data_IF_566088678805
#
_entry.id   IF_566088678805
#
_cell.length_a   1.000
_cell.length_b   1.000
_cell.length_c   1.000
_cell.angle_alpha   90.00
_cell.angle_beta   90.00
_cell.angle_gamma   90.00
#
_symmetry.space_group_name_H-M   'P 1'
#
loop_
_entity.id
_entity.type
_entity.pdbx_description
1 polymer ?
#
# COMPACT_ATOMS: atom_id res chain seq x y z
N UNK A 1 -20.54 6.32 -12.82
CA UNK A 1 -19.81 5.41 -13.38
C UNK A 1 -18.39 5.56 -14.14
N UNK A 2 -17.64 5.13 -14.03
CA UNK A 2 -15.99 5.20 -14.12
C UNK A 2 -15.80 4.49 -15.49
N UNK A 3 -15.36 4.81 -16.21
CA UNK A 3 -14.48 3.90 -17.50
C UNK A 3 -12.64 3.75 -16.47
N UNK A 4 -12.26 2.09 -17.14
CA UNK A 4 -11.39 2.47 -16.81
C UNK A 4 -10.24 3.40 -17.53
N UNK A 5 -10.48 4.01 -18.21
CA UNK A 5 -9.65 5.29 -19.04
C UNK A 5 -10.33 6.35 -18.23
N UNK A 6 -11.25 6.82 -17.48
CA UNK A 6 -11.33 7.72 -16.80
C UNK A 6 -10.39 7.49 -15.28
N UNK A 7 -10.76 6.03 -14.99
CA UNK A 7 -9.53 5.96 -13.59
C UNK A 7 -8.44 5.80 -13.73
N UNK A 8 -7.86 5.44 -14.95
CA UNK A 8 -6.17 5.69 -15.23
C UNK A 8 -6.13 6.88 -14.97
N UNK A 9 -6.90 8.03 -16.04
CA UNK A 9 -6.37 9.38 -15.96
C UNK A 9 -6.27 10.19 -14.55
N UNK A 10 -7.30 9.41 -13.70
CA UNK A 10 -7.06 10.00 -12.27
C UNK A 10 -6.47 9.50 -11.56
N UNK A 11 -6.11 7.96 -11.39
CA UNK A 11 -5.39 7.22 -10.31
C UNK A 11 -4.23 6.44 -11.03
N UNK A 12 -3.93 6.76 -11.95
CA UNK A 12 -2.91 6.01 -12.95
C UNK A 12 -2.75 4.33 -12.72
N UNK A 13 -4.25 4.09 -12.13
CA UNK A 13 -4.44 2.78 -11.99
C UNK A 13 -4.78 2.09 -13.63
N UNK A 14 -3.99 1.42 -14.17
CA UNK A 14 -3.96 0.51 -15.73
C UNK A 14 -5.26 -0.08 -15.42
N UNK A 15 -6.48 -0.65 -16.67
CA UNK A 15 -7.02 -1.75 -16.71
C UNK A 15 -6.67 -2.61 -16.15
N UNK A 16 -5.48 -3.26 -16.40
CA UNK A 16 -4.58 -4.51 -16.02
C UNK A 16 -4.95 -4.87 -14.35
N UNK A 17 -4.48 -3.01 -13.63
CA UNK A 17 -4.41 -3.65 -12.24
C UNK A 17 -5.83 -3.54 -12.08
N UNK A 18 -7.09 -2.80 -12.15
CA UNK A 18 -8.35 -2.87 -12.32
C UNK A 18 -8.97 -3.98 -12.09
N UNK A 19 -8.75 -4.67 -13.27
CA UNK A 19 -9.12 -6.06 -13.72
C UNK A 19 -8.11 -7.28 -12.21
N UNK A 20 -7.20 -7.09 -12.22
CA UNK A 20 -6.12 -7.86 -11.18
C UNK A 20 -6.89 -7.72 -9.81
N UNK A 21 -7.29 -6.57 -9.33
CA UNK A 21 -8.28 -6.08 -7.76
C UNK A 21 -9.35 -6.99 -8.08
N UNK A 22 -9.94 -6.93 -9.38
CA UNK A 22 -11.33 -7.39 -9.51
C UNK A 22 -11.47 -8.79 -9.37
N UNK A 23 -10.59 -9.66 -9.62
CA UNK A 23 -9.81 -10.80 -9.62
C UNK A 23 -10.04 -11.23 -8.37
N UNK A 24 -9.22 -10.68 -7.75
CA UNK A 24 -9.28 -11.17 -5.60
C UNK A 24 -10.21 -10.38 -5.35
N UNK A 25 -11.71 -10.02 -5.74
CA UNK A 25 -12.41 -9.42 -5.03
C UNK A 25 -12.50 -8.32 -4.26
N UNK A 26 -11.14 -7.47 -4.59
CA UNK A 26 -11.16 -6.57 -3.87
C UNK A 26 -11.30 -5.42 -4.56
N UNK A 27 -11.82 -5.15 -5.51
CA UNK A 27 -12.77 -4.06 -6.24
C UNK A 27 -13.67 -4.97 -7.13
N UNK A 28 -15.32 -4.21 -6.74
CA UNK A 28 -16.63 -4.74 -7.82
C UNK A 28 -16.62 -4.24 -9.15
N UNK A 29 -15.87 -4.06 -9.57
CA UNK A 29 -15.79 -3.64 -11.30
C UNK A 29 -16.72 -4.65 -12.09
N UNK A 30 -17.74 -3.94 -13.00
CA UNK A 30 -18.73 -4.13 -13.97
C UNK A 30 -18.52 -4.36 -15.12
N UNK A 31 -18.80 -5.14 -15.64
CA UNK A 31 -19.03 -4.60 -17.81
C UNK A 31 -20.22 -3.57 -17.85
N UNK A 32 -19.80 -2.51 -18.47
CA UNK A 32 -21.26 -1.84 -19.21
C UNK A 32 -21.70 -2.61 -19.88
N UNK A 33 -23.04 -1.67 -21.07
CA UNK A 33 -23.41 -2.51 -21.99
C UNK A 33 -22.44 -3.12 -23.54
N UNK A 34 -22.01 -2.30 -23.34
CA UNK A 34 -20.07 -2.41 -24.50
C UNK A 34 -19.41 -3.10 -24.11
N UNK A 35 -19.85 -3.96 -23.09
CA UNK A 35 -18.38 -5.07 -22.39
C UNK A 35 -17.28 -4.56 -21.80
N UNK A 36 -17.47 -3.03 -21.77
CA UNK A 36 -16.01 -2.71 -21.21
C UNK A 36 -16.29 -2.56 -19.78
N UNK A 37 -14.75 -2.73 -18.76
CA UNK A 37 -14.90 -2.19 -17.47
C UNK A 37 -15.07 -1.32 -16.80
N UNK A 38 -16.01 -1.15 -15.66
CA UNK A 38 -16.30 0.27 -15.54
C UNK A 38 -16.69 0.03 -13.56
N UNK A 39 -16.00 0.83 -12.97
CA UNK A 39 -15.84 1.14 -12.02
C UNK A 39 -17.34 2.09 -11.00
N UNK A 40 -17.66 1.88 -10.19
CA UNK A 40 -18.49 3.36 -9.25
C UNK A 40 -17.62 3.98 -8.53
N UNK A 41 -18.08 5.45 -8.49
CA UNK A 41 -17.73 6.51 -7.59
C UNK A 41 -17.27 5.43 -6.20
N UNK A 42 -18.51 4.69 -5.48
CA UNK A 42 -18.15 4.20 -4.25
C UNK A 42 -16.62 2.48 -4.44
N UNK A 43 -16.55 2.39 -5.52
CA UNK A 43 -15.11 1.53 -5.66
C UNK A 43 -13.62 2.66 -5.28
N UNK A 44 -14.17 4.16 -5.23
CA UNK A 44 -12.71 4.87 -5.24
C UNK A 44 -12.09 4.64 -3.75
N UNK A 45 -13.22 4.66 -2.50
CA UNK A 45 -12.61 4.49 -1.46
C UNK A 45 -12.09 3.09 -1.12
N UNK A 46 -12.03 2.01 -1.93
CA UNK A 46 -11.45 0.87 -1.86
C UNK A 46 -10.14 0.80 -2.32
N UNK A 47 -9.99 2.18 -3.35
CA UNK A 47 -9.10 2.26 -4.21
C UNK A 47 -7.82 2.99 -3.53
N UNK A 48 -7.54 3.66 -2.50
CA UNK A 48 -7.81 4.64 -1.47
C UNK A 48 -7.02 3.50 -0.32
N UNK A 49 -8.09 2.30 0.10
CA UNK A 49 -7.69 1.38 1.09
C UNK A 49 -6.12 0.79 0.44
N UNK A 50 -6.65 0.13 -0.91
CA UNK A 50 -5.65 -0.68 -1.30
C UNK A 50 -4.32 0.01 -1.38
N UNK A 51 -4.24 1.25 -1.82
CA UNK A 51 -3.04 2.10 -1.79
C UNK A 51 -2.40 2.16 -0.98
N UNK A 52 -3.31 2.81 -0.09
CA UNK A 52 -2.63 2.76 1.25
C UNK A 52 -1.90 1.98 1.95
N UNK A 53 -2.53 0.51 2.02
CA UNK A 53 -1.99 -0.34 2.66
C UNK A 53 -0.39 -1.43 1.93
N UNK A 54 -0.34 -0.84 0.40
CA UNK A 54 0.20 -1.21 -0.39
C UNK A 54 1.92 -0.22 0.04
N UNK A 55 1.54 1.27 0.77
CA UNK A 55 2.57 1.70 0.50
C UNK A 55 3.37 1.51 2.70
N UNK A 56 2.44 0.15 3.23
CA UNK A 56 2.74 -0.23 4.83
C UNK A 56 3.11 -1.61 4.76
N UNK A 57 3.74 -1.76 3.10
CA UNK A 57 4.43 -3.14 2.68
C UNK A 57 3.30 -4.43 2.97
N UNK A 58 1.63 -4.20 2.90
CA UNK A 58 0.81 -5.56 2.71
C UNK A 58 1.13 -5.84 1.01
N UNK A 59 0.79 -7.18 1.25
CA UNK A 59 0.74 -8.07 -0.24
C UNK A 59 -0.86 -7.87 -0.61
N UNK A 60 -1.46 -7.71 -1.30
CA UNK A 60 -2.76 -7.58 -2.13
C UNK A 60 -3.37 -9.00 -1.54
N UNK A 61 -2.49 -10.49 -1.20
CA UNK A 61 -3.20 -11.62 -0.76
C UNK A 61 -3.79 -10.71 0.95
N UNK A 62 -3.01 -10.28 1.04
CA UNK A 62 -3.40 -10.33 2.89
C UNK A 62 -4.22 -9.39 2.68
N UNK A 63 -4.81 -8.17 2.19
CA UNK A 63 -6.11 -7.68 2.12
C UNK A 63 -7.11 -8.24 1.63
N UNK A 64 -7.42 -9.29 1.30
CA UNK A 64 -8.37 -10.47 0.81
C UNK A 64 -8.63 -10.74 2.39
N UNK A 65 -7.16 -11.56 3.24
CA UNK A 65 -7.40 -12.37 4.54
C UNK A 65 -7.57 -11.58 5.21
N UNK A 66 -7.14 -10.53 5.57
CA UNK A 66 -7.29 -9.53 6.88
C UNK A 66 -8.21 -8.12 6.76
N UNK A 67 -8.32 -8.05 5.53
CA UNK A 67 -9.23 -6.55 5.17
C UNK A 67 -9.21 -5.61 6.41
N UNK A 68 -7.94 -5.30 6.28
CA UNK A 68 -7.74 -4.34 7.45
C UNK A 68 -8.39 -2.82 7.35
N UNK A 69 -8.72 -2.01 8.10
CA UNK A 69 -9.77 -0.78 8.54
C UNK A 69 -9.31 0.42 7.71
N UNK A 70 -9.07 1.42 6.95
CA UNK A 70 -8.34 2.54 6.98
C UNK A 70 -7.87 2.95 8.01
N UNK A 71 -8.43 3.14 9.07
CA UNK A 71 -7.94 2.92 10.37
C UNK A 71 -6.54 2.29 10.63
N UNK A 72 -6.41 0.90 10.84
CA UNK A 72 -5.92 -0.01 10.98
C UNK A 72 -4.20 0.45 9.87
N UNK A 73 -4.57 0.66 8.78
CA UNK A 73 -3.38 1.21 7.56
C UNK A 73 -3.04 2.72 8.50
N UNK A 74 -3.76 3.88 8.77
CA UNK A 74 -3.39 4.76 8.91
C UNK A 74 -2.38 4.73 10.27
N UNK A 75 -2.95 3.83 11.48
CA UNK A 75 -1.69 3.63 12.02
C UNK A 75 -0.27 2.97 11.23
N UNK A 76 -0.47 2.06 11.32
CA UNK A 76 0.69 1.32 10.39
C UNK A 76 1.40 2.54 9.36
N UNK A 77 0.80 3.29 8.51
CA UNK A 77 1.81 4.90 8.25
C UNK A 77 2.26 5.22 9.44
N UNK A 78 1.48 5.62 10.51
CA UNK A 78 2.13 6.88 11.72
C UNK A 78 2.77 5.94 12.19
N UNK A 79 3.11 4.80 12.81
CA UNK A 79 4.19 3.76 12.41
C UNK A 79 5.11 3.99 11.69
N UNK A 80 5.51 3.94 10.38
CA UNK A 80 6.25 3.93 9.21
C UNK A 80 7.25 5.06 9.21
N UNK A 81 6.32 6.06 9.54
CA UNK A 81 6.78 7.40 9.93
C UNK A 81 8.17 8.14 11.38
N UNK A 82 7.02 6.90 11.99
CA UNK A 82 8.38 6.89 13.75
C UNK A 82 9.54 6.28 13.08
N UNK A 83 9.60 5.03 12.58
CA UNK A 83 10.44 3.75 12.30
C UNK A 83 11.43 5.14 11.02
N UNK A 84 10.96 5.86 10.21
CA UNK A 84 11.77 6.49 9.43
C UNK A 84 12.50 7.33 9.92
N UNK A 85 12.41 8.25 11.24
CA UNK A 85 12.34 9.27 11.64
C UNK A 85 13.66 8.84 12.29
N UNK A 86 13.06 7.73 13.45
CA UNK A 86 14.45 6.92 13.71
C UNK A 86 15.66 6.94 13.00
N UNK A 87 15.27 6.01 11.76
CA UNK A 87 16.54 5.87 11.05
C UNK A 87 17.20 7.13 10.46
N UNK A 88 16.54 7.58 10.45
CA UNK A 88 17.07 9.07 9.90
C UNK A 88 18.51 9.75 10.99
N UNK A 89 17.55 9.86 11.94
CA UNK A 89 18.35 10.08 13.43
C UNK A 89 19.37 9.60 13.35
N UNK A 90 19.77 8.16 13.63
CA UNK A 90 20.37 7.14 13.68
C UNK A 90 21.80 7.61 12.46
N UNK A 91 21.50 7.61 11.45
CA UNK A 91 22.24 7.83 10.22
C UNK A 91 23.27 8.85 10.07
N UNK A 92 22.57 10.17 11.06
CA UNK A 92 23.80 11.21 11.25
C UNK A 92 24.58 10.78 12.31
N UNK A 93 24.67 9.67 12.99
CA UNK A 93 25.85 9.10 14.33
C UNK A 93 26.05 7.76 13.36
N UNK A 94 27.39 8.01 13.08
CA UNK A 94 28.45 6.81 11.90
C UNK A 94 29.49 6.76 12.95
N UNK A 95 29.94 8.01 13.84
CA UNK A 95 31.02 7.86 14.58
C UNK A 95 31.43 6.77 15.18
N UNK A 96 31.23 5.95 15.95
CA UNK A 96 31.26 4.57 16.42
C UNK A 96 30.88 3.23 16.03
N UNK A 97 31.03 2.38 16.05
CA UNK A 97 31.06 0.91 15.94
C UNK A 97 29.38 0.82 16.94
N UNK A 98 29.08 0.71 17.92
CA UNK A 98 28.23 1.08 18.78
C UNK A 98 26.80 2.01 17.64
N UNK A 99 26.88 2.63 17.07
CA UNK A 99 26.22 3.88 16.54
C UNK A 99 26.11 2.94 15.22
N UNK A 100 27.23 2.72 14.68
CA UNK A 100 26.93 1.28 13.42
C UNK A 100 25.88 0.47 13.42
N UNK A 101 26.18 -0.15 14.46
CA UNK A 101 25.22 -1.43 14.64
C UNK A 101 23.83 -1.07 14.98
N UNK A 102 23.61 0.21 15.96
CA UNK A 102 22.70 0.89 16.02
C UNK A 102 21.70 1.16 14.70
N UNK A 103 22.44 1.48 14.12
CA UNK A 103 21.97 1.77 12.10
C UNK A 103 21.59 0.47 11.77
N UNK A 104 22.40 -0.30 11.67
CA UNK A 104 22.18 -2.10 11.17
C UNK A 104 21.03 -2.56 11.43
N UNK A 105 20.40 -2.35 12.52
CA UNK A 105 19.21 -3.04 13.15
C UNK A 105 18.21 -1.98 13.09
N UNK A 106 17.81 -0.95 12.76
CA UNK A 106 16.80 -0.08 12.53
C UNK A 106 16.60 -0.34 10.71
N UNK A 107 18.07 -0.33 9.91
CA UNK A 107 17.53 -0.45 8.83
C UNK A 107 16.97 -2.06 8.34
N UNK A 108 17.33 -3.08 9.14
CA UNK A 108 16.86 -4.16 8.83
C UNK A 108 15.41 -4.50 9.63
N UNK A 109 15.17 -3.69 10.82
CA UNK A 109 13.85 -3.91 11.74
C UNK A 109 12.90 -3.48 10.21
N UNK A 110 13.38 -2.15 10.19
CA UNK A 110 12.97 -1.52 9.03
C UNK A 110 12.14 -1.98 7.77
N UNK A 111 12.80 -2.79 7.46
CA UNK A 111 13.19 -3.56 5.98
C UNK A 111 12.39 -5.28 6.09
N UNK A 112 12.60 -5.64 7.84
CA UNK A 112 11.95 -6.58 7.78
C UNK A 112 9.87 -6.51 7.83
N UNK A 113 9.81 -5.30 8.27
CA UNK A 113 8.26 -4.83 8.98
C UNK A 113 7.89 -4.28 7.03
N UNK A 114 8.05 -3.71 6.37
CA UNK A 114 7.66 -3.09 5.43
C UNK A 114 8.15 -3.52 4.12
N UNK A 115 9.45 -3.92 4.38
CA UNK A 115 9.66 -4.29 2.55
C UNK A 115 9.77 -6.09 2.15
N UNK A 116 9.76 -6.76 3.53
CA UNK A 116 9.93 -8.09 3.74
C UNK A 116 8.59 -9.00 4.23
N UNK A 117 7.51 -8.44 4.61
CA UNK A 117 6.57 -8.69 4.62
C UNK A 117 5.98 -10.05 3.91
N UNK A 118 6.10 -11.65 4.06
CA UNK A 118 6.62 -12.94 3.65
C UNK A 118 4.42 -12.93 3.27
#
# INVERSE_FOLDING_TARGET
>A
MLTTGEVYKMTGLTERSIRYYSNLNLLKAKKNGNGQLVLFESDLEKIVQILAAKITGYKLKDLINQQPSLSVIKNDLTQMIADLENILFYLDLTDSKENLMKNINWLQNYNTRYLRKK
#
